data_IF_145613019166
#
_entry.id   IF_145613019166
#
_cell.length_a   1.000
_cell.length_b   1.000
_cell.length_c   1.000
_cell.angle_alpha   90.00
_cell.angle_beta   90.00
_cell.angle_gamma   90.00
#
_symmetry.space_group_name_H-M   'P 1'
#
loop_
_entity.id
_entity.type
_entity.pdbx_description
1 polymer ?
#
# COMPACT_ATOMS: atom_id res chain seq x y z
N UNK A 1 29.79 6.64 20.77
CA UNK A 1 28.27 6.32 20.92
C UNK A 1 27.34 5.93 20.15
N UNK A 2 27.65 4.25 19.37
CA UNK A 2 27.66 3.14 18.62
C UNK A 2 27.33 2.06 18.86
N UNK A 3 27.08 1.72 20.21
CA UNK A 3 26.99 0.50 20.74
C UNK A 3 25.63 -0.17 21.00
N UNK A 4 24.11 0.65 21.04
CA UNK A 4 23.34 -0.04 21.29
C UNK A 4 21.96 0.08 20.74
N UNK A 5 21.76 0.51 19.53
CA UNK A 5 20.82 -0.10 18.28
C UNK A 5 21.09 -1.44 18.26
N UNK A 6 22.27 -2.60 17.89
CA UNK A 6 22.08 -3.44 17.20
C UNK A 6 21.31 -4.56 18.21
N UNK A 7 21.29 -4.30 19.21
CA UNK A 7 20.57 -5.26 20.54
C UNK A 7 18.91 -5.64 19.98
N UNK A 8 18.14 -4.60 19.78
CA UNK A 8 16.62 -3.91 19.65
C UNK A 8 16.63 -5.02 18.10
N UNK A 9 16.87 -5.29 17.51
CA UNK A 9 16.51 -5.00 16.25
C UNK A 9 16.59 -7.06 16.01
N UNK A 10 17.58 -7.75 16.63
CA UNK A 10 17.48 -9.24 17.21
C UNK A 10 16.08 -9.96 17.44
N UNK A 11 15.78 -8.83 18.57
CA UNK A 11 14.42 -9.81 19.51
C UNK A 11 13.04 -9.63 18.52
N UNK A 12 13.28 -8.87 17.14
CA UNK A 12 11.63 -9.16 16.49
C UNK A 12 11.88 -9.99 15.39
N UNK A 13 13.01 -10.62 14.76
CA UNK A 13 12.80 -11.60 14.03
C UNK A 13 12.18 -13.30 14.44
N UNK A 14 12.77 -13.11 15.91
CA UNK A 14 12.78 -14.50 16.84
C UNK A 14 11.07 -14.69 17.46
N UNK A 15 10.66 -13.32 17.06
CA UNK A 15 9.07 -13.21 18.08
C UNK A 15 8.05 -14.29 16.80
N UNK A 16 8.70 -13.55 15.31
CA UNK A 16 7.78 -14.08 14.33
C UNK A 16 6.98 -15.66 14.49
N UNK A 17 8.56 -16.17 14.27
CA UNK A 17 8.57 -17.47 14.06
C UNK A 17 8.08 -18.58 15.52
N UNK A 18 8.01 -17.56 16.41
CA UNK A 18 7.34 -18.46 17.65
C UNK A 18 5.72 -18.78 17.74
N UNK A 19 5.31 -18.09 17.30
CA UNK A 19 3.45 -17.58 17.01
C UNK A 19 2.97 -19.02 16.32
N UNK A 20 3.38 -19.92 15.36
CA UNK A 20 2.58 -20.58 14.41
C UNK A 20 2.37 -21.76 15.42
N UNK A 21 2.92 -22.28 16.08
CA UNK A 21 3.17 -23.40 16.75
C UNK A 21 2.15 -23.89 17.77
N UNK A 22 1.40 -23.28 18.32
CA UNK A 22 0.42 -23.45 19.22
C UNK A 22 -0.76 -23.63 19.35
N UNK A 23 -1.81 -24.22 18.56
CA UNK A 23 -3.03 -24.41 18.83
C UNK A 23 -3.51 -25.70 18.56
N UNK A 24 -3.61 -27.35 19.24
CA UNK A 24 -4.40 -27.95 19.13
C UNK A 24 -4.02 -28.73 20.62
N UNK A 25 -5.49 -29.08 21.38
CA UNK A 25 -5.40 -30.18 22.33
C UNK A 25 -6.62 -28.98 23.34
N UNK A 26 -7.36 -29.96 22.91
CA UNK A 26 -8.19 -30.54 24.03
C UNK A 26 -9.21 -29.60 25.17
N UNK A 27 -10.14 -29.38 25.36
CA UNK A 27 -11.54 -30.13 25.71
C UNK A 27 -11.41 -30.73 27.39
N UNK A 28 -12.87 -30.16 28.23
CA UNK A 28 -13.37 -30.82 28.96
C UNK A 28 -13.04 -30.81 30.67
N UNK A 29 -13.80 -29.92 31.33
CA UNK A 29 -13.86 -30.57 32.85
C UNK A 29 -15.20 -29.62 33.32
N UNK A 30 -16.31 -29.74 33.92
CA UNK A 30 -17.05 -29.36 34.64
C UNK A 30 -17.11 -29.09 36.60
N UNK A 31 -18.20 -28.60 36.35
CA UNK A 31 -19.25 -28.14 37.53
C UNK A 31 -18.33 -27.67 38.81
N UNK A 32 -19.66 -26.83 39.00
CA UNK A 32 -20.66 -26.15 40.29
C UNK A 32 -19.85 -25.44 41.21
N UNK A 33 -20.37 -24.04 41.97
CA UNK A 33 -21.02 -24.01 42.69
C UNK A 33 -21.02 -22.77 43.70
N UNK A 34 -21.83 -22.08 43.84
CA UNK A 34 -22.11 -20.47 44.88
C UNK A 34 -22.17 -19.39 43.63
N UNK A 35 -23.25 -18.85 43.79
CA UNK A 35 -23.66 -17.72 43.31
C UNK A 35 -23.85 -16.64 44.71
N UNK A 36 -21.99 -15.88 44.34
CA UNK A 36 -22.06 -14.51 44.84
C UNK A 36 -22.38 -13.60 43.97
N UNK A 37 -23.46 -12.93 44.25
CA UNK A 37 -24.12 -11.91 43.45
C UNK A 37 -23.30 -10.77 42.86
N UNK A 38 -22.20 -10.43 42.54
CA UNK A 38 -21.51 -9.55 42.43
C UNK A 38 -22.71 -8.65 41.39
N UNK A 39 -23.03 -7.09 42.29
CA UNK A 39 -23.33 -6.33 41.37
C UNK A 39 -22.80 -5.89 40.42
N UNK A 40 -23.26 -6.42 39.10
CA UNK A 40 -22.43 -5.81 37.78
C UNK A 40 -22.89 -4.23 37.63
N UNK A 41 -21.90 -3.56 38.45
CA UNK A 41 -21.39 -2.05 37.69
C UNK A 41 -21.10 -1.66 36.70
N UNK A 42 -22.54 -2.10 35.50
CA UNK A 42 -21.63 -1.64 34.07
C UNK A 42 -21.18 -0.73 34.02
N UNK A 43 -19.82 -0.37 33.69
CA UNK A 43 -18.72 0.61 33.17
C UNK A 43 -19.94 1.33 32.39
N UNK A 44 -19.94 2.66 32.49
CA UNK A 44 -20.67 3.28 31.44
C UNK A 44 -19.57 3.44 30.59
N UNK A 45 -20.38 2.78 29.50
CA UNK A 45 -19.57 3.17 28.06
C UNK A 45 -19.17 4.70 27.80
N UNK A 46 -17.46 4.90 27.53
CA UNK A 46 -16.57 6.37 27.25
C UNK A 46 -16.40 6.20 26.14
N UNK A 47 -16.63 7.69 24.89
CA UNK A 47 -16.41 7.86 23.68
C UNK A 47 -14.85 8.01 23.86
N UNK A 48 -14.04 7.33 22.92
CA UNK A 48 -12.69 7.58 22.96
C UNK A 48 -12.90 8.13 21.25
N UNK A 49 -12.20 9.07 21.06
CA UNK A 49 -12.41 10.13 19.76
C UNK A 49 -11.01 9.05 18.84
N UNK A 50 -10.32 8.66 19.69
CA UNK A 50 -8.81 7.99 19.13
C UNK A 50 -9.25 6.11 18.37
N UNK A 51 -10.29 6.07 18.67
CA UNK A 51 -10.95 4.58 18.10
C UNK A 51 -12.32 4.75 18.33
N UNK A 52 -13.27 5.89 17.63
CA UNK A 52 -14.39 5.79 17.84
C UNK A 52 -15.54 4.58 17.99
N UNK A 53 -15.14 3.58 17.44
CA UNK A 53 -15.71 2.81 16.98
C UNK A 53 -15.13 1.28 17.05
N UNK A 54 -14.36 1.36 17.92
CA UNK A 54 -13.75 0.31 18.72
C UNK A 54 -13.33 -0.52 17.69
N UNK A 55 -12.53 -0.54 16.66
CA UNK A 55 -11.62 -1.09 15.94
C UNK A 55 -10.72 -2.26 16.53
N UNK A 56 -10.20 -2.02 17.36
CA UNK A 56 -8.97 -2.55 18.46
C UNK A 56 -9.81 -3.95 18.92
N UNK A 57 -11.16 -3.92 19.59
CA UNK A 57 -11.66 -5.27 19.87
C UNK A 57 -11.88 -6.01 18.70
N UNK A 58 -12.41 -5.74 17.35
CA UNK A 58 -12.33 -6.39 15.88
C UNK A 58 -11.12 -6.67 15.42
N UNK A 59 -9.72 -6.80 16.34
CA UNK A 59 -8.39 -7.11 15.81
C UNK A 59 -8.21 -8.10 16.31
N UNK A 60 -7.48 -9.31 15.72
CA UNK A 60 -6.71 -10.54 16.58
C UNK A 60 -5.37 -9.74 17.29
N UNK A 61 -5.22 -10.43 18.59
CA UNK A 61 -3.84 -10.15 19.10
C UNK A 61 -2.19 -10.04 18.50
N UNK A 62 -2.12 -10.83 17.36
CA UNK A 62 -1.11 -11.11 15.74
C UNK A 62 -1.42 -9.46 15.16
N UNK A 63 -2.49 -9.22 14.76
CA UNK A 63 -2.38 -7.95 14.00
C UNK A 63 -2.14 -6.86 15.10
N UNK A 64 -2.31 -6.65 15.78
CA UNK A 64 -2.45 -5.54 17.45
C UNK A 64 -0.82 -5.68 17.23
N UNK A 65 -0.28 -6.78 17.71
CA UNK A 65 1.65 -6.85 17.95
C UNK A 65 2.00 -6.22 16.43
N UNK A 66 1.95 -7.23 15.44
CA UNK A 66 2.33 -6.68 14.06
C UNK A 66 2.06 -4.92 13.77
N UNK A 67 1.05 -4.28 13.75
CA UNK A 67 0.25 -3.13 14.22
C UNK A 67 1.79 -2.44 15.17
N UNK A 68 1.71 -2.57 16.05
CA UNK A 68 2.47 -1.84 16.86
C UNK A 68 4.05 -1.56 16.96
N UNK A 69 4.32 -2.90 16.35
CA UNK A 69 6.04 -2.90 16.16
C UNK A 69 5.97 -1.87 15.12
N UNK A 70 5.70 -2.04 13.82
CA UNK A 70 5.77 -1.75 13.09
C UNK A 70 5.36 0.21 13.13
N UNK A 71 4.14 0.42 13.90
CA UNK A 71 4.32 1.81 14.30
C UNK A 71 5.30 2.41 15.13
N UNK A 72 5.87 1.61 15.57
CA UNK A 72 6.89 2.44 16.30
C UNK A 72 8.25 2.65 15.13
N UNK A 73 8.37 1.21 14.75
CA UNK A 73 9.49 2.17 13.94
C UNK A 73 9.32 2.84 12.58
N UNK A 74 7.82 3.27 11.82
CA UNK A 74 7.66 4.48 11.15
C UNK A 74 7.70 5.39 11.77
N UNK A 75 7.40 5.41 13.81
CA UNK A 75 7.23 7.03 14.21
C UNK A 75 9.23 7.25 14.71
N UNK A 76 9.62 6.25 15.04
CA UNK A 76 11.13 5.93 15.56
C UNK A 76 12.28 6.51 14.94
N UNK A 77 11.74 5.61 13.58
CA UNK A 77 13.09 5.25 12.33
C UNK A 77 12.83 6.72 10.35
N UNK A 78 11.14 6.07 10.51
CA UNK A 78 10.80 6.95 9.09
C UNK A 78 10.42 8.50 8.96
N UNK A 79 9.69 8.62 10.76
CA UNK A 79 8.98 9.96 10.53
C UNK A 79 10.61 11.40 10.59
N UNK A 80 11.40 10.62 11.40
CA UNK A 80 12.25 11.96 11.47
C UNK A 80 12.99 12.39 9.81
N UNK A 81 13.33 11.19 8.65
CA UNK A 81 13.68 11.41 7.95
C UNK A 81 12.70 11.63 6.59
N UNK A 82 11.57 12.05 6.85
CA UNK A 82 10.88 11.96 5.63
C UNK A 82 10.83 13.49 5.22
N UNK A 83 11.08 14.60 5.87
CA UNK A 83 10.92 16.31 5.65
C UNK A 83 12.15 15.85 4.63
N UNK A 84 13.35 15.72 4.86
CA UNK A 84 14.77 15.83 4.39
C UNK A 84 14.81 15.15 2.98
N UNK A 85 13.86 13.87 3.30
CA UNK A 85 13.53 12.86 1.63
C UNK A 85 12.79 13.70 0.85
N UNK A 86 11.76 14.31 1.43
CA UNK A 86 10.26 14.94 0.51
C UNK A 86 11.43 16.49 -0.26
N UNK A 87 12.26 17.00 0.66
CA UNK A 87 12.86 18.51 -0.25
C UNK A 87 13.98 17.84 -1.05
N UNK A 88 14.33 16.80 -1.33
CA UNK A 88 15.47 16.16 -1.64
C UNK A 88 14.89 15.79 -2.80
N UNK A 89 13.38 15.72 -2.69
CA UNK A 89 13.18 14.49 -3.94
C UNK A 89 13.86 12.99 -3.96
N UNK A 90 13.94 12.47 -2.79
CA UNK A 90 15.18 11.33 -2.92
C UNK A 90 14.39 10.13 -1.90
N UNK A 91 14.43 8.64 -2.56
CA UNK A 91 14.16 7.57 -1.74
C UNK A 91 15.30 6.53 -1.05
N UNK A 92 15.49 6.89 0.12
CA UNK A 92 16.50 5.81 0.64
C UNK A 92 16.57 4.73 0.74
N UNK A 93 17.64 3.54 -0.40
CA UNK A 93 16.58 2.26 -0.83
C UNK A 93 17.34 1.36 0.20
N UNK A 94 18.00 1.85 1.84
CA UNK A 94 18.39 1.24 3.12
C UNK A 94 16.84 1.32 3.85
N UNK A 95 15.63 1.59 3.29
CA UNK A 95 14.41 1.87 3.83
C UNK A 95 13.66 0.64 3.24
N UNK A 96 13.97 -0.25 1.89
CA UNK A 96 13.79 -1.74 1.98
C UNK A 96 13.85 -2.40 2.61
N UNK A 97 15.27 -2.83 3.12
CA UNK A 97 16.24 -3.63 4.04
C UNK A 97 15.64 -3.69 5.40
N UNK A 98 15.62 -2.18 5.70
CA UNK A 98 15.45 -2.18 7.24
C UNK A 98 13.72 -2.94 7.33
N UNK A 99 12.39 -2.89 6.15
CA UNK A 99 11.42 -3.28 6.05
C UNK A 99 11.75 -5.01 5.99
N UNK A 100 11.93 -5.28 5.10
CA UNK A 100 12.56 -7.12 5.11
C UNK A 100 12.88 -7.39 5.85
N UNK A 101 14.10 -6.65 7.16
CA UNK A 101 14.31 -7.35 8.14
C UNK A 101 13.13 -7.03 9.29
N UNK A 102 12.27 -6.69 8.97
CA UNK A 102 10.49 -6.68 9.90
C UNK A 102 10.14 -7.45 9.43
N UNK A 103 10.16 -8.29 8.24
CA UNK A 103 9.13 -9.11 7.26
C UNK A 103 8.19 -8.34 6.82
N UNK A 104 7.92 -7.45 6.64
CA UNK A 104 6.67 -6.42 6.10
C UNK A 104 6.71 -6.50 4.14
N UNK A 105 7.85 -7.13 4.07
CA UNK A 105 7.53 -7.17 2.49
C UNK A 105 7.05 -8.58 1.43
N UNK A 106 6.38 -8.17 1.24
CA UNK A 106 5.34 -9.48 0.69
C UNK A 106 4.75 -10.38 1.60
N UNK A 107 3.85 -9.71 3.22
CA UNK A 107 3.45 -10.25 4.15
C UNK A 107 2.86 -10.98 4.08
N UNK A 108 1.45 -11.42 3.17
CA UNK A 108 0.53 -12.28 2.72
C UNK A 108 0.78 -13.28 1.72
N UNK A 109 2.50 -13.70 1.56
CA UNK A 109 2.96 -14.84 0.84
C UNK A 109 3.13 -15.47 1.81
N UNK A 110 3.20 -16.57 1.75
CA UNK A 110 3.19 -18.08 2.52
C UNK A 110 4.32 -18.78 2.17
N UNK A 111 5.50 -18.86 3.02
CA UNK A 111 6.45 -19.68 2.34
C UNK A 111 7.55 -18.84 2.05
N UNK A 112 8.83 -18.74 1.29
CA UNK A 112 9.84 -18.01 0.50
C UNK A 112 10.23 -17.05 1.63
N UNK A 113 10.34 -17.13 3.29
CA UNK A 113 10.65 -16.30 3.75
C UNK A 113 9.67 -15.24 3.96
N UNK A 114 8.71 -14.91 4.08
CA UNK A 114 7.77 -13.70 3.76
C UNK A 114 6.80 -14.26 5.54
N UNK A 115 6.27 -13.06 5.99
CA UNK A 115 5.18 -13.41 7.16
C UNK A 115 4.19 -14.36 7.34
N UNK A 116 3.27 -14.43 5.97
CA UNK A 116 2.31 -15.52 5.95
C UNK A 116 0.86 -14.33 6.56
N UNK A 117 1.37 -13.23 7.18
CA UNK A 117 -0.17 -12.43 7.31
C UNK A 117 -1.36 -12.73 6.99
N UNK A 118 -2.49 -12.00 7.41
CA UNK A 118 -3.57 -11.56 7.36
C UNK A 118 -3.65 -10.48 6.37
N UNK A 119 -5.04 -10.28 5.79
CA UNK A 119 -5.20 -9.12 4.56
C UNK A 119 -5.48 -7.66 5.57
N UNK A 120 -6.14 -7.94 6.52
CA UNK A 120 -6.43 -6.75 7.57
C UNK A 120 -4.66 -6.43 8.23
N UNK A 121 -4.02 -7.66 8.57
CA UNK A 121 -2.52 -7.70 8.91
C UNK A 121 -1.28 -6.76 8.25
N UNK A 122 -1.98 -6.63 6.92
CA UNK A 122 -1.09 -6.58 5.39
C UNK A 122 -1.79 -4.78 5.18
N UNK A 123 -3.45 -4.46 5.88
CA UNK A 123 -3.61 -3.38 5.84
C UNK A 123 -3.58 -2.33 6.90
N UNK A 124 -3.12 -2.63 8.19
CA UNK A 124 -2.15 -2.37 9.39
C UNK A 124 -1.05 -1.77 8.85
N UNK A 125 -0.20 -2.54 8.27
CA UNK A 125 1.13 -1.98 8.12
C UNK A 125 0.84 -0.63 7.09
N UNK A 126 0.42 -0.80 5.90
CA UNK A 126 -0.10 0.15 5.28
C UNK A 126 -0.50 1.76 5.69
N UNK A 127 -1.08 0.86 6.78
CA UNK A 127 -2.03 2.39 7.66
C UNK A 127 -0.32 3.05 8.21
N UNK A 128 0.00 2.32 9.12
CA UNK A 128 1.03 2.86 9.71
C UNK A 128 1.99 3.80 9.13
N UNK A 129 2.43 3.17 7.99
CA UNK A 129 3.43 3.65 6.91
C UNK A 129 2.73 5.07 6.00
N UNK A 130 1.73 5.28 5.77
CA UNK A 130 1.17 6.25 4.94
C UNK A 130 0.85 7.16 6.05
N UNK A 131 0.75 6.66 7.53
CA UNK A 131 0.53 7.95 7.98
C UNK A 131 2.14 8.53 8.38
N UNK A 132 3.16 7.86 8.02
CA UNK A 132 4.41 8.56 8.12
C UNK A 132 4.21 9.88 6.27
N UNK A 133 4.29 8.63 5.24
CA UNK A 133 4.50 8.80 3.73
C UNK A 133 3.58 8.33 2.96
N UNK A 134 3.21 8.61 2.41
CA UNK A 134 1.99 8.06 1.03
C UNK A 134 3.61 7.76 0.00
N UNK A 135 4.45 8.15 0.11
CA UNK A 135 5.71 7.79 -0.84
C UNK A 135 6.47 6.18 -0.36
N UNK A 136 6.67 5.82 0.80
CA UNK A 136 7.25 5.10 1.39
C UNK A 136 6.44 4.03 1.25
N UNK A 137 4.84 4.37 1.61
CA UNK A 137 4.00 3.54 1.47
C UNK A 137 3.77 2.86 0.28
N UNK A 138 4.15 3.48 -0.83
CA UNK A 138 4.11 3.39 -2.79
C UNK A 138 5.32 2.58 -2.68
N UNK A 139 6.25 2.41 -2.21
CA UNK A 139 7.86 1.54 -2.50
C UNK A 139 7.35 0.33 -1.85
N UNK A 140 6.98 0.21 -0.32
CA UNK A 140 6.53 -1.42 -0.22
C UNK A 140 5.50 -1.87 -1.01
N UNK A 141 4.69 -1.13 -0.95
CA UNK A 141 3.35 -1.78 -1.95
C UNK A 141 3.59 -2.08 -3.19
N UNK A 142 4.35 -1.60 -3.54
CA UNK A 142 4.85 -1.79 -5.52
C UNK A 142 5.69 -2.90 -5.20
N UNK A 143 6.70 -3.48 -4.34
CA UNK A 143 7.56 -4.31 -3.70
C UNK A 143 6.75 -5.72 -3.49
N UNK A 144 4.99 -5.53 -2.82
CA UNK A 144 4.48 -6.09 -2.34
C UNK A 144 3.96 -7.12 -2.65
N UNK A 145 2.73 -6.11 -3.37
CA UNK A 145 1.65 -6.51 -4.26
C UNK A 145 2.07 -6.62 -5.95
N UNK A 146 2.39 -5.73 -6.24
CA UNK A 146 3.06 -5.61 -7.71
C UNK A 146 3.95 -6.78 -8.15
N UNK A 147 4.63 -6.59 -7.77
CA UNK A 147 6.00 -7.59 -8.09
C UNK A 147 6.04 -8.83 -7.22
N UNK A 148 6.42 -8.79 -6.16
CA UNK A 148 6.40 -10.32 -5.46
C UNK A 148 4.78 -11.02 -5.02
N UNK A 149 3.82 -10.57 -5.48
CA UNK A 149 2.73 -10.96 -5.66
C UNK A 149 2.65 -11.54 -6.66
N UNK A 150 2.71 -11.30 -7.90
CA UNK A 150 2.69 -11.33 -9.98
C UNK A 150 3.55 -12.95 -9.50
N UNK A 151 4.57 -12.76 -9.21
CA UNK A 151 5.83 -14.19 -9.02
C UNK A 151 5.08 -14.95 -8.75
N UNK A 152 4.53 -14.63 -7.02
CA UNK A 152 3.99 -15.80 -6.45
C UNK A 152 3.18 -16.81 -6.84
N UNK A 153 1.69 -15.43 -7.67
CA UNK A 153 0.53 -16.57 -8.31
C UNK A 153 1.22 -16.52 -9.61
N UNK A 154 1.51 -16.25 -10.38
CA UNK A 154 1.59 -16.80 -11.65
C UNK A 154 3.23 -17.36 -11.90
N UNK A 155 4.14 -17.05 -11.12
CA UNK A 155 5.48 -17.72 -11.39
C UNK A 155 5.35 -19.07 -11.85
N UNK A 156 6.50 -19.98 -12.04
CA UNK A 156 7.05 -21.08 -11.88
C UNK A 156 7.46 -20.93 -10.46
N UNK A 157 7.34 -22.31 -10.14
CA UNK A 157 8.50 -22.91 -8.82
C UNK A 157 9.65 -22.45 -8.51
N UNK A 158 10.83 -22.21 -9.86
CA UNK A 158 12.16 -22.00 -10.37
C UNK A 158 11.81 -20.44 -9.80
N UNK A 159 11.16 -19.43 -10.85
CA UNK A 159 10.45 -18.00 -10.49
C UNK A 159 10.68 -17.99 -9.32
N UNK A 160 9.68 -18.01 -8.07
CA UNK A 160 9.80 -18.38 -6.68
C UNK A 160 10.63 -18.11 -5.79
N UNK A 161 11.51 -19.24 -5.80
CA UNK A 161 12.18 -19.95 -4.98
C UNK A 161 13.47 -18.63 -5.82
N UNK A 162 14.18 -17.94 -6.86
CA UNK A 162 14.91 -17.37 -7.21
C UNK A 162 14.78 -15.69 -6.96
N UNK A 163 13.55 -15.35 -6.63
CA UNK A 163 12.88 -13.47 -6.75
C UNK A 163 12.72 -13.81 -5.10
N UNK A 164 11.31 -14.28 -4.96
CA UNK A 164 10.95 -13.99 -3.49
C UNK A 164 11.61 -13.56 -2.20
N UNK A 165 12.30 -15.03 -2.40
CA UNK A 165 13.39 -14.49 -0.76
C UNK A 165 13.89 -13.17 -0.49
N UNK A 166 14.84 -13.07 -1.81
CA UNK A 166 15.63 -12.14 -1.74
C UNK A 166 14.84 -10.91 -1.96
N UNK A 167 13.54 -10.37 -2.37
CA UNK A 167 12.49 -9.36 -2.52
C UNK A 167 11.92 -8.92 -0.55
N UNK A 168 11.86 -9.88 -0.21
CA UNK A 168 11.09 -10.08 1.19
C UNK A 168 12.47 -9.07 1.94
N UNK A 169 13.56 -9.94 1.73
CA UNK A 169 14.53 -9.21 2.52
C UNK A 169 15.47 -7.58 2.28
N UNK A 170 14.61 -7.31 1.38
CA UNK A 170 14.37 -5.92 0.48
C UNK A 170 16.43 -5.72 -0.25
N UNK A 171 16.83 -6.98 -0.25
CA UNK A 171 17.68 -7.27 -1.20
C UNK A 171 17.64 -6.80 -2.74
N UNK A 172 16.63 -6.59 -2.98
CA UNK A 172 16.12 -6.54 -4.23
C UNK A 172 15.20 -5.90 -4.45
N UNK A 173 15.10 -4.86 -5.20
CA UNK A 173 14.24 -3.40 -5.05
C UNK A 173 13.33 -4.06 -6.36
N UNK A 174 12.15 -4.35 -6.86
CA UNK A 174 10.96 -4.31 -7.41
C UNK A 174 10.47 -3.19 -8.12
N UNK A 175 9.99 -3.27 -9.64
CA UNK A 175 9.27 -2.24 -9.77
C UNK A 175 7.97 -3.18 -10.57
N UNK A 176 6.80 -2.63 -10.91
CA UNK A 176 5.92 -2.80 -11.50
C UNK A 176 5.59 -1.42 -13.36
N UNK A 177 5.97 -2.02 -14.27
CA UNK A 177 5.95 -1.63 -15.72
C UNK A 177 4.35 -1.91 -16.46
N UNK A 178 3.27 -1.28 -16.02
CA UNK A 178 2.23 -1.20 -16.38
C UNK A 178 1.49 -0.20 -17.48
N UNK A 179 1.60 1.04 -16.60
CA UNK A 179 1.10 2.38 -17.49
C UNK A 179 2.58 2.74 -18.67
N UNK A 180 1.65 3.18 -19.96
CA UNK A 180 2.11 3.88 -20.99
C UNK A 180 2.20 5.56 -21.10
N UNK A 181 3.54 6.02 -21.70
CA UNK A 181 2.78 7.49 -22.13
C UNK A 181 1.26 7.38 -22.56
N UNK A 182 0.80 6.59 -23.68
CA UNK A 182 -0.46 7.18 -24.08
C UNK A 182 -1.26 6.40 -23.70
N UNK A 183 -1.11 5.30 -22.85
CA UNK A 183 -2.31 4.36 -21.92
C UNK A 183 -2.22 4.35 -20.46
N UNK A 184 -2.99 5.10 -19.79
CA UNK A 184 -3.07 5.38 -18.45
C UNK A 184 -4.07 4.70 -18.12
N UNK A 185 -6.00 5.17 -18.08
CA UNK A 185 -6.45 4.44 -17.81
C UNK A 185 -7.19 3.34 -18.71
N UNK A 186 -6.57 3.47 -19.71
CA UNK A 186 -6.91 1.79 -20.70
C UNK A 186 -5.77 1.49 -20.93
N UNK A 187 -4.86 0.28 -20.27
CA UNK A 187 -3.84 -0.28 -20.21
C UNK A 187 -4.72 -1.53 -21.67
N UNK A 188 -5.43 -1.36 -21.85
CA UNK A 188 -5.75 -2.22 -23.13
C UNK A 188 -4.98 -2.22 -24.37
N UNK A 189 -5.10 -0.73 -24.90
CA UNK A 189 -4.64 -0.21 -25.84
C UNK A 189 -2.95 -0.33 -25.62
N UNK A 190 -1.93 -0.85 -24.61
CA UNK A 190 -0.84 -0.39 -24.48
C UNK A 190 -0.03 -0.83 -25.69
N UNK A 191 1.10 -0.62 -26.16
CA UNK A 191 2.02 -0.37 -27.32
C UNK A 191 3.09 -1.08 -26.88
N UNK A 192 3.79 -1.77 -25.69
CA UNK A 192 4.66 -2.39 -25.50
C UNK A 192 4.41 -3.71 -25.67
N UNK A 193 5.58 -3.98 -26.80
CA UNK A 193 5.21 -5.54 -27.84
C UNK A 193 6.83 -6.49 -26.94
N UNK A 194 6.30 -7.99 -27.71
CA UNK A 194 7.36 -8.98 -26.66
C UNK A 194 6.95 -10.05 -27.86
N UNK A 195 8.27 -9.85 -29.16
CA UNK A 195 8.19 -10.60 -30.08
C UNK A 195 9.35 -12.02 -29.91
N UNK A 196 8.78 -13.06 -30.08
CA UNK A 196 9.65 -14.47 -29.53
C UNK A 196 10.29 -14.55 -30.73
N UNK A 197 11.94 -15.28 -29.76
CA UNK A 197 12.71 -15.60 -31.33
C UNK A 197 12.96 -16.92 -30.79
N UNK A 198 12.72 -18.09 -31.64
CA UNK A 198 12.63 -19.41 -31.35
C UNK A 198 14.28 -19.67 -31.33
N UNK A 199 14.91 -19.19 -32.35
CA UNK A 199 16.35 -19.35 -31.81
C UNK A 199 17.35 -19.44 -31.00
N UNK A 200 16.93 -18.48 -30.30
CA UNK A 200 17.81 -17.94 -28.91
C UNK A 200 16.65 -18.65 -27.92
N UNK A 201 16.01 -18.39 -27.98
CA UNK A 201 14.21 -18.85 -27.15
C UNK A 201 14.26 -17.11 -25.94
N UNK A 202 14.53 -16.38 -26.45
CA UNK A 202 14.04 -15.26 -25.86
C UNK A 202 13.09 -14.61 -27.16
N UNK A 203 12.32 -13.45 -25.36
CA UNK A 203 11.40 -12.40 -25.62
C UNK A 203 11.87 -11.18 -26.14
N UNK A 204 12.46 -10.56 -27.80
CA UNK A 204 12.53 -9.26 -27.71
C UNK A 204 11.67 -8.45 -27.58
N UNK A 205 12.01 -7.83 -25.96
CA UNK A 205 10.59 -6.22 -25.73
C UNK A 205 11.20 -5.34 -26.25
N UNK A 206 10.12 -4.19 -26.54
CA UNK A 206 10.32 -3.06 -26.93
C UNK A 206 9.01 -2.10 -26.62
N UNK A 207 9.37 -0.85 -26.26
CA UNK A 207 8.14 -0.23 -25.49
C UNK A 207 8.80 0.55 -24.68
N UNK A 208 7.61 1.70 -23.92
CA UNK A 208 8.01 2.74 -22.79
C UNK A 208 7.14 2.26 -21.87
N UNK A 209 7.33 2.50 -20.98
CA UNK A 209 6.60 3.03 -19.01
C UNK A 209 6.85 3.71 -18.56
N UNK A 210 5.65 4.44 -18.43
CA UNK A 210 6.18 5.80 -17.26
C UNK A 210 5.19 5.67 -16.20
N UNK A 211 5.59 6.88 -15.36
CA UNK A 211 4.99 6.54 -13.66
C UNK A 211 5.18 5.72 -12.99
N UNK A 212 6.57 4.90 -13.08
CA UNK A 212 6.93 3.31 -12.67
C UNK A 212 7.50 3.94 -11.32
N UNK A 213 7.26 3.65 -10.00
CA UNK A 213 7.24 3.26 -8.70
C UNK A 213 8.73 2.68 -8.60
N UNK A 214 9.59 2.94 -8.03
CA UNK A 214 10.92 2.51 -7.88
C UNK A 214 12.03 1.88 -9.31
N UNK A 215 11.33 1.94 -10.37
CA UNK A 215 12.35 1.94 -11.56
C UNK A 215 13.70 2.49 -11.61
N UNK A 216 13.99 3.95 -10.86
CA UNK A 216 15.03 3.94 -11.37
C UNK A 216 16.33 3.38 -10.62
N UNK A 217 15.59 2.77 -9.11
CA UNK A 217 16.43 2.04 -8.03
C UNK A 217 16.33 0.39 -8.14
N UNK A 218 15.52 -0.31 -9.28
CA UNK A 218 14.81 -1.68 -8.91
C UNK A 218 16.06 -2.09 -9.83
N UNK A 219 15.93 -3.70 -9.30
CA UNK A 219 17.00 -4.48 -9.70
C UNK A 219 16.18 -6.04 -10.67
N UNK A 220 14.61 -5.86 -10.09
CA UNK A 220 13.79 -6.49 -10.76
C UNK A 220 12.89 -5.90 -11.64
N UNK A 221 12.12 -6.06 -13.05
CA UNK A 221 11.08 -5.51 -13.31
C UNK A 221 9.76 -6.31 -13.84
N UNK A 222 8.85 -6.05 -13.70
CA UNK A 222 7.70 -6.92 -13.67
C UNK A 222 6.63 -6.57 -14.84
N UNK A 223 7.14 -6.73 -16.30
CA UNK A 223 6.55 -5.88 -17.18
C UNK A 223 5.64 -6.59 -17.93
N UNK A 224 4.29 -5.68 -18.44
CA UNK A 224 3.56 -6.28 -18.98
C UNK A 224 3.63 -5.82 -20.35
N UNK A 225 3.58 -6.88 -21.33
CA UNK A 225 3.90 -6.57 -22.87
C UNK A 225 2.57 -7.05 -23.88
N UNK A 226 2.26 -7.03 -24.99
CA UNK A 226 1.37 -7.77 -26.30
C UNK A 226 2.65 -8.90 -26.47
N UNK A 227 2.35 -9.94 -26.30
CA UNK A 227 3.26 -11.04 -26.74
C UNK A 227 2.25 -11.45 -28.41
N UNK A 228 3.29 -12.11 -29.25
CA UNK A 228 3.08 -12.18 -30.69
C UNK A 228 2.40 -13.76 -30.90
N UNK A 229 3.78 -14.44 -30.02
CA UNK A 229 2.90 -15.68 -30.08
C UNK A 229 1.99 -16.31 -29.54
N UNK A 230 0.87 -15.00 -28.81
CA UNK A 230 -0.13 -15.37 -27.82
C UNK A 230 -1.07 -14.38 -28.25
N UNK A 231 -1.09 -14.31 -29.69
CA UNK A 231 -2.14 -13.56 -30.85
C UNK A 231 -2.34 -11.88 -30.17
N UNK A 232 -1.33 -11.28 -29.77
CA UNK A 232 -0.97 -10.10 -29.15
C UNK A 232 -1.81 -10.14 -27.48
N UNK A 233 -2.31 -11.13 -26.95
CA UNK A 233 -2.49 -11.04 -25.50
C UNK A 233 -1.58 -10.80 -24.50
N UNK A 234 -1.69 -9.85 -23.46
CA UNK A 234 -0.94 -9.41 -22.30
C UNK A 234 -0.19 -10.34 -21.70
N UNK A 235 1.38 -10.35 -21.86
CA UNK A 235 1.46 -11.45 -20.51
C UNK A 235 2.79 -10.87 -20.05
N UNK A 236 3.04 -11.04 -18.55
CA UNK A 236 4.09 -10.86 -17.83
C UNK A 236 5.61 -10.99 -18.10
N UNK A 237 6.12 -10.24 -18.02
CA UNK A 237 7.84 -10.71 -18.03
C UNK A 237 8.44 -10.10 -16.89
N UNK A 238 9.81 -11.03 -16.12
CA UNK A 238 10.43 -10.40 -15.87
C UNK A 238 12.05 -9.90 -16.17
N UNK A 239 12.52 -8.57 -16.26
CA UNK A 239 13.56 -8.49 -16.33
C UNK A 239 14.57 -7.82 -15.37
N UNK A 240 15.47 -7.90 -15.33
CA UNK A 240 16.54 -7.83 -14.74
C UNK A 240 17.84 -6.62 -14.78
N UNK A 241 18.02 -5.96 -14.05
CA UNK A 241 19.17 -4.76 -14.05
C UNK A 241 20.12 -5.07 -14.88
N UNK A 242 20.27 -4.21 -15.84
CA UNK A 242 21.89 -4.48 -16.77
C UNK A 242 21.45 -5.40 -18.04
N UNK A 243 19.96 -6.38 -18.20
CA UNK A 243 19.70 -6.15 -19.68
C UNK A 243 20.02 -5.00 -20.69
N UNK A 244 20.37 -5.71 -22.15
CA UNK A 244 21.11 -4.75 -22.88
C UNK A 244 19.83 -4.32 -23.54
N UNK A 245 20.04 -2.72 -23.25
CA UNK A 245 18.47 -1.87 -24.05
C UNK A 245 17.25 -1.84 -23.08
N UNK A 246 17.71 -1.87 -21.65
CA UNK A 246 16.82 -1.72 -20.68
C UNK A 246 17.26 -0.29 -19.85
N UNK A 247 16.65 0.56 -19.78
CA UNK A 247 17.01 2.07 -19.04
C UNK A 247 15.61 2.15 -18.05
N UNK A 248 16.07 3.04 -17.02
CA UNK A 248 15.41 3.64 -16.15
C UNK A 248 15.09 4.68 -15.77
N UNK A 249 15.30 6.06 -16.27
CA UNK A 249 15.56 7.32 -16.27
C UNK A 249 14.57 7.83 -15.32
N UNK A 250 14.63 8.65 -13.98
CA UNK A 250 14.05 8.92 -12.98
C UNK A 250 12.92 10.46 -13.58
N UNK A 251 12.19 10.30 -13.33
CA UNK A 251 10.93 11.49 -13.41
C UNK A 251 11.41 12.74 -12.14
N UNK A 252 11.67 13.84 -12.43
CA UNK A 252 11.86 15.00 -11.31
C UNK A 252 11.13 15.88 -11.54
N UNK A 253 10.61 16.80 -10.21
CA UNK A 253 10.03 18.15 -10.44
C UNK A 253 8.57 17.62 -10.20
N UNK A 254 8.74 16.37 -9.66
CA UNK A 254 7.03 16.08 -9.04
C UNK A 254 6.50 16.54 -7.59
N UNK A 255 5.68 17.59 -8.03
CA UNK A 255 4.67 18.20 -6.60
C UNK A 255 4.13 16.74 -5.80
N UNK A 256 4.17 15.63 -5.97
CA UNK A 256 3.63 15.07 -5.54
C UNK A 256 4.43 13.30 -4.76
N UNK A 257 4.44 12.63 -3.50
CA UNK A 257 5.25 11.17 -3.72
C UNK A 257 6.89 11.59 -3.59
N UNK A 258 7.30 13.06 -3.32
CA UNK A 258 8.16 13.60 -3.87
C UNK A 258 9.55 12.64 -2.96
N UNK A 259 9.65 12.24 -2.32
CA UNK A 259 10.16 10.74 -1.34
C UNK A 259 10.19 9.44 -2.07
N UNK A 260 9.27 9.22 -3.22
CA UNK A 260 9.57 8.23 -4.01
C UNK A 260 10.59 8.47 -5.07
N UNK A 261 11.41 7.17 -5.59
CA UNK A 261 11.86 7.36 -7.06
C UNK A 261 11.03 6.73 -7.80
N UNK A 262 10.41 7.54 -8.73
CA UNK A 262 9.81 7.23 -9.82
C UNK A 262 10.23 7.50 -11.07
N UNK A 263 10.01 6.40 -12.10
CA UNK A 263 10.47 6.95 -13.33
C UNK A 263 9.92 6.37 -14.62
N UNK A 264 10.51 6.24 -15.50
CA UNK A 264 10.24 5.40 -16.77
C UNK A 264 11.22 3.63 -17.01
N UNK A 265 10.43 3.36 -17.49
CA UNK A 265 11.38 2.03 -18.19
C UNK A 265 11.02 1.78 -19.68
N UNK A 266 12.89 2.23 -20.19
CA UNK A 266 12.58 2.26 -21.64
C UNK A 266 13.01 0.81 -22.38
N UNK A 267 12.83 0.57 -22.78
CA UNK A 267 13.04 -1.28 -23.67
C UNK A 267 13.34 -0.66 -24.96
N UNK A 268 14.53 -1.16 -25.83
CA UNK A 268 14.76 -0.99 -26.94
C UNK A 268 15.57 -2.31 -27.26
N UNK A 269 14.95 -3.22 -27.87
CA UNK A 269 15.71 -4.63 -28.25
C UNK A 269 15.83 -5.13 -27.05
N UNK A 270 15.33 -5.33 -25.70
CA UNK A 270 15.37 -6.09 -24.46
C UNK A 270 15.25 -7.32 -25.03
N UNK A 271 16.56 -8.09 -24.74
CA UNK A 271 16.17 -9.96 -24.64
C UNK A 271 15.82 -10.07 -23.60
N UNK A 272 14.97 -10.90 -23.27
CA UNK A 272 14.30 -11.51 -22.20
C UNK A 272 14.06 -13.26 -22.03
N UNK A 273 15.01 -14.01 -21.58
CA UNK A 273 14.65 -15.42 -21.75
C UNK A 273 13.19 -15.99 -21.50
N UNK A 274 12.66 -16.54 -22.54
CA UNK A 274 11.65 -17.19 -22.09
C UNK A 274 11.26 -17.84 -21.15
N UNK A 275 12.13 -18.29 -19.99
CA UNK A 275 11.65 -18.84 -18.41
C UNK A 275 11.47 -17.50 -17.48
N UNK A 276 11.62 -16.57 -18.33
CA UNK A 276 11.27 -14.88 -17.37
C UNK A 276 10.02 -15.20 -17.56
N UNK A 277 9.26 -15.10 -18.82
CA UNK A 277 7.74 -14.87 -19.07
C UNK A 277 7.30 -15.53 -17.52
N UNK A 278 5.70 -14.76 -17.14
CA UNK A 278 4.78 -15.22 -15.82
C UNK A 278 3.83 -16.61 -16.66
N UNK A 279 3.97 -17.67 -16.97
CA UNK A 279 3.51 -18.52 -17.63
C UNK A 279 2.08 -18.85 -17.11
N UNK A 280 1.48 -18.68 -16.11
CA UNK A 280 0.31 -19.34 -15.68
C UNK A 280 -0.66 -17.40 -15.40
N UNK A 281 -0.50 -17.35 -16.44
CA UNK A 281 -1.39 -15.73 -16.86
C UNK A 281 -1.33 -15.55 -18.00
N UNK A 282 -2.54 -15.00 -18.66
CA UNK A 282 -2.72 -14.10 -19.95
C UNK A 282 -4.01 -13.04 -19.97
N UNK A 283 -3.39 -11.89 -20.58
CA UNK A 283 -4.36 -10.79 -21.04
C UNK A 283 -4.54 -10.24 -19.87
N UNK A 284 -5.75 -9.31 -19.30
CA UNK A 284 -5.75 -8.32 -18.46
C UNK A 284 -5.70 -8.48 -17.02
N UNK A 285 -6.75 -10.25 -16.74
CA UNK A 285 -6.54 -10.51 -15.20
C UNK A 285 -5.39 -10.33 -14.75
N UNK A 286 -3.92 -10.29 -15.57
CA UNK A 286 -2.65 -10.44 -14.95
C UNK A 286 -2.84 -9.45 -13.90
N UNK A 287 -2.37 -8.30 -14.72
CA UNK A 287 -1.78 -6.93 -13.94
C UNK A 287 -3.17 -6.41 -13.41
N UNK A 288 -4.21 -6.38 -13.35
CA UNK A 288 -5.64 -6.23 -12.50
C UNK A 288 -5.99 -7.32 -11.53
N UNK A 289 -5.32 -8.27 -11.26
CA UNK A 289 -5.00 -9.29 -10.63
C UNK A 289 -4.65 -8.34 -9.19
N UNK A 290 -2.94 -7.86 -9.70
CA UNK A 290 -2.27 -7.27 -8.70
C UNK A 290 -2.53 -5.99 -8.48
N UNK A 291 -3.07 -5.08 -9.52
CA UNK A 291 -4.05 -4.38 -9.06
C UNK A 291 -4.78 -4.23 -7.99
N UNK A 292 -5.82 -5.14 -7.89
CA UNK A 292 -6.47 -4.97 -6.67
C UNK A 292 -5.85 -5.58 -5.54
N UNK A 293 -5.08 -6.63 -5.14
CA UNK A 293 -4.45 -6.63 -3.86
C UNK A 293 -3.57 -4.73 -3.34
N UNK A 294 -2.85 -4.19 -4.40
CA UNK A 294 -2.12 -3.19 -4.16
C UNK A 294 -3.50 -1.90 -3.69
N UNK A 295 -4.57 -1.97 -4.40
CA UNK A 295 -5.95 -1.24 -3.99
C UNK A 295 -6.32 -1.04 -2.73
N UNK A 296 -6.43 -2.47 -1.96
CA UNK A 296 -6.47 -2.76 -0.86
C UNK A 296 -5.91 -1.97 0.00
N UNK A 297 -4.23 -2.26 -0.05
CA UNK A 297 -3.37 -1.31 0.94
C UNK A 297 -3.77 0.03 0.83
N UNK A 298 -4.28 0.69 -0.34
CA UNK A 298 -3.89 2.27 -0.52
C UNK A 298 -5.20 2.61 0.24
N UNK A 299 -6.38 1.96 0.16
CA UNK A 299 -7.43 2.21 0.91
C UNK A 299 -7.28 2.20 2.13
N UNK A 300 -6.18 1.06 3.07
CA UNK A 300 -5.97 1.32 4.13
C UNK A 300 -5.09 2.65 4.46
N UNK A 301 -3.72 2.62 3.29
CA UNK A 301 -2.79 3.80 3.78
C UNK A 301 -3.38 5.09 4.07
N UNK A 302 -4.21 5.30 2.78
CA UNK A 302 -4.81 7.01 2.73
C UNK A 302 -5.57 7.56 4.39
N UNK A 303 -6.03 6.59 4.91
CA UNK A 303 -6.70 6.56 6.24
C UNK A 303 -5.78 6.94 7.07
N UNK A 304 -4.58 6.20 7.32
CA UNK A 304 -2.96 6.62 7.80
C UNK A 304 -2.81 7.69 7.86
N UNK A 305 -2.60 8.21 6.57
CA UNK A 305 -2.50 9.75 6.33
C UNK A 305 -3.59 10.92 7.03
N UNK A 306 -4.69 10.90 6.54
CA UNK A 306 -6.13 11.07 6.82
C UNK A 306 -6.37 11.31 8.79
N UNK A 307 -5.83 10.54 9.41
CA UNK A 307 -5.60 10.47 11.12
C UNK A 307 -4.38 11.29 11.07
N UNK A 308 -3.86 11.25 10.83
CA UNK A 308 -2.36 12.32 11.12
C UNK A 308 -2.56 13.96 10.87
N UNK A 309 -3.57 13.72 9.56
CA UNK A 309 -4.12 15.43 9.61
C UNK A 309 -5.34 16.03 10.25
N UNK A 310 -6.05 14.90 10.57
CA UNK A 310 -7.00 14.96 12.05
C UNK A 310 -6.22 15.36 13.15
N UNK A 311 -5.16 14.53 13.68
CA UNK A 311 -4.44 14.30 14.55
C UNK A 311 -3.92 15.80 15.06
N UNK A 312 -3.07 16.17 14.07
CA UNK A 312 -2.03 17.73 13.91
C UNK A 312 -3.07 18.68 13.62
N UNK A 313 -4.66 18.76 13.45
CA UNK A 313 -5.23 19.82 12.78
C UNK A 313 -5.89 19.92 14.24
N UNK A 314 -6.26 18.93 14.70
CA UNK A 314 -6.97 18.84 16.35
C UNK A 314 -6.43 19.53 17.62
N UNK A 315 -4.86 19.24 17.64
CA UNK A 315 -3.18 19.51 18.32
C UNK A 315 -3.31 20.92 17.91
N UNK A 316 -3.10 21.61 17.18
CA UNK A 316 -2.70 22.93 16.74
C UNK A 316 -3.89 23.97 17.32
N UNK A 317 -5.41 23.35 16.66
CA UNK A 317 -6.61 24.22 16.91
C UNK A 317 -6.96 24.32 18.37
N UNK A 318 -6.65 23.24 19.30
CA UNK A 318 -6.76 23.33 20.65
C UNK A 318 -5.28 24.25 21.12
N UNK A 319 -4.75 24.04 20.75
CA UNK A 319 -2.99 25.37 21.00
C UNK A 319 -3.30 26.48 20.75
N UNK A 320 -3.67 27.00 19.61
CA UNK A 320 -3.85 28.36 18.63
C UNK A 320 -4.82 28.89 19.71
N UNK A 321 -4.01 30.11 19.98
CA UNK A 321 -5.50 31.16 20.81
C UNK A 321 -5.86 32.48 19.77
N UNK A 322 -6.68 32.39 19.75
CA UNK A 322 -7.08 34.14 18.43
C UNK A 322 -8.67 34.52 19.64
N UNK A 323 -8.59 35.90 19.25
CA UNK A 323 -9.75 36.01 19.80
C UNK A 323 -10.49 35.79 21.46
N UNK A 324 -8.84 35.53 21.86
CA UNK A 324 -8.78 35.17 23.79
C UNK A 324 -9.25 33.86 23.44
N UNK A 325 -9.52 33.37 22.61
CA UNK A 325 -10.00 31.61 23.12
C UNK A 325 -9.13 30.10 21.87
N UNK A 326 -8.95 29.41 22.07
CA UNK A 326 -8.76 28.13 21.02
C UNK A 326 -9.79 28.23 19.84
N UNK A 327 -8.70 27.64 18.86
CA UNK A 327 -9.30 27.95 17.64
C UNK A 327 -10.74 26.71 17.44
N UNK A 328 -10.67 25.32 17.91
CA UNK A 328 -11.27 24.50 18.68
C UNK A 328 -12.87 25.04 19.18
N UNK A 329 -12.89 26.12 19.76
CA UNK A 329 -14.25 26.30 20.33
C UNK A 329 -15.06 27.15 19.01
N UNK A 330 -14.26 27.58 18.14
CA UNK A 330 -15.20 27.72 16.82
C UNK A 330 -16.01 26.28 15.70
N UNK A 331 -17.42 26.54 16.27
CA UNK A 331 -18.20 25.88 15.43
C UNK A 331 -17.91 25.28 13.78
N UNK A 332 -17.07 26.06 12.90
CA UNK A 332 -16.83 25.56 11.89
C UNK A 332 -15.42 24.77 12.06
N UNK A 333 -14.93 24.94 13.11
CA UNK A 333 -13.66 23.97 13.20
C UNK A 333 -14.05 22.94 14.20
N UNK A 334 -15.07 22.35 14.85
CA UNK A 334 -15.83 21.19 15.52
C UNK A 334 -16.27 20.74 14.28
N UNK A 335 -17.52 20.86 13.48
CA UNK A 335 -17.95 20.78 12.37
C UNK A 335 -16.70 19.73 11.50
N UNK A 336 -15.64 20.62 11.39
CA UNK A 336 -14.57 20.22 10.31
C UNK A 336 -14.23 18.41 10.84
N UNK A 337 -13.47 18.52 12.48
CA UNK A 337 -12.85 17.68 13.07
C UNK A 337 -14.33 16.59 13.27
N UNK A 338 -15.16 16.83 13.47
CA UNK A 338 -16.67 15.83 13.29
C UNK A 338 -16.69 15.13 12.16
N UNK A 339 -16.85 15.90 10.96
CA UNK A 339 -16.45 15.20 9.58
C UNK A 339 -15.13 14.47 9.52
N UNK A 340 -14.10 14.96 9.84
CA UNK A 340 -12.76 13.71 9.57
C UNK A 340 -12.94 12.28 10.17
N UNK A 341 -13.38 12.97 11.49
CA UNK A 341 -13.69 11.75 12.41
C UNK A 341 -14.57 11.02 12.05
N UNK A 342 -15.70 11.15 11.51
CA UNK A 342 -16.96 9.91 11.03
C UNK A 342 -16.20 9.71 9.83
N UNK A 343 -15.52 10.34 8.96
CA UNK A 343 -15.13 9.42 7.08
C UNK A 343 -14.06 8.55 7.60
N UNK A 344 -13.06 8.78 7.90
CA UNK A 344 -11.66 7.89 8.72
C UNK A 344 -12.62 6.53 9.65
N UNK A 345 -13.55 7.08 10.53
CA UNK A 345 -14.08 5.35 11.28
C UNK A 345 -14.96 4.43 10.30
N UNK A 346 -15.21 5.16 9.29
CA UNK A 346 -16.54 4.28 8.60
C UNK A 346 -15.41 3.67 7.76
N UNK A 347 -14.42 4.50 6.90
CA UNK A 347 -13.43 4.17 5.97
C UNK A 347 -12.44 2.59 6.98
N UNK A 348 -12.43 3.23 7.85
CA UNK A 348 -11.63 1.71 8.71
C UNK A 348 -12.36 0.46 8.92
N UNK A 349 -13.50 0.75 9.18
CA UNK A 349 -14.24 -0.56 9.23
C UNK A 349 -14.82 -1.06 8.16
N UNK A 350 -14.99 -0.50 6.96
CA UNK A 350 -15.18 -0.84 5.25
C UNK A 350 -13.98 -1.63 4.99
N UNK A 351 -12.59 -0.80 5.26
CA UNK A 351 -11.28 -2.26 5.18
C UNK A 351 -11.24 -3.09 5.99
N UNK A 352 -11.41 -3.03 7.79
CA UNK A 352 -11.50 -4.56 7.73
C UNK A 352 -12.87 -5.75 7.35
N UNK A 353 -13.94 -5.16 7.52
CA UNK A 353 -14.45 -5.61 6.41
C UNK A 353 -14.13 -7.01 5.44
N UNK A 354 -13.85 -5.70 4.37
CA UNK A 354 -13.42 -6.21 3.29
C UNK A 354 -12.18 -7.11 3.40
N UNK A 355 -10.98 -6.47 4.31
CA UNK A 355 -10.01 -7.89 5.16
C UNK A 355 -10.39 -9.16 4.76
N UNK A 356 -11.79 -9.34 5.64
CA UNK A 356 -11.76 -10.57 6.18
C UNK A 356 -12.62 -11.23 5.35
N UNK A 357 -13.23 -9.96 4.19
CA UNK A 357 -13.47 -10.95 2.96
C UNK A 357 -12.55 -11.44 1.99
N UNK A 358 -11.32 -10.95 2.28
CA UNK A 358 -10.05 -11.14 1.22
C UNK A 358 -9.29 -12.53 1.65
N UNK A 359 -9.74 -12.67 2.86
CA UNK A 359 -8.72 -13.85 3.58
C UNK A 359 -9.80 -14.89 3.61
N UNK A 360 -11.25 -14.89 3.72
CA UNK A 360 -11.95 -16.03 2.94
C UNK A 360 -12.10 -16.08 1.55
N UNK A 361 -11.75 -15.56 0.43
CA UNK A 361 -12.09 -15.67 -0.62
C UNK A 361 -13.08 -15.08 -1.41
N UNK A 362 -14.06 -14.39 -0.42
CA UNK A 362 -15.41 -13.42 -1.02
C UNK A 362 -15.17 -11.80 -1.36
N UNK A 363 -14.18 -11.40 -1.50
CA UNK A 363 -14.18 -10.32 -2.01
C UNK A 363 -13.72 -9.91 -3.40
N UNK A 364 -14.55 -9.09 -4.02
CA UNK A 364 -14.64 -8.54 -5.16
C UNK A 364 -13.77 -7.47 -5.47
N UNK A 365 -13.25 -7.16 -6.88
CA UNK A 365 -13.13 -6.06 -7.54
C UNK A 365 -13.77 -5.06 -6.95
N UNK A 366 -14.98 -5.07 -7.18
CA UNK A 366 -15.96 -3.76 -7.00
C UNK A 366 -16.18 -3.00 -5.05
N UNK A 367 -15.88 -4.42 -4.41
CA UNK A 367 -15.74 -4.04 -2.97
C UNK A 367 -14.44 -2.81 -2.69
N UNK A 368 -13.43 -3.69 -3.54
CA UNK A 368 -11.67 -2.99 -3.40
C UNK A 368 -12.02 -1.52 -4.20
N UNK A 369 -12.62 -1.54 -4.91
CA UNK A 369 -12.78 -0.38 -6.07
C UNK A 369 -14.13 0.60 -5.13
N UNK A 370 -14.98 0.17 -4.41
CA UNK A 370 -15.48 1.31 -3.48
C UNK A 370 -14.86 1.59 -2.73
N UNK A 371 -14.20 0.72 -1.88
CA UNK A 371 -13.23 1.04 -0.70
C UNK A 371 -11.67 2.20 -1.25
N UNK A 372 -11.22 1.84 -2.35
CA UNK A 372 -10.03 2.86 -2.97
C UNK A 372 -10.74 4.19 -3.19
N UNK A 373 -11.69 4.45 -3.93
CA UNK A 373 -12.42 5.33 -4.29
C UNK A 373 -12.99 6.55 -3.04
N UNK A 374 -13.67 5.28 -2.38
CA UNK A 374 -14.21 6.37 -0.97
C UNK A 374 -12.99 6.95 -0.03
N UNK A 375 -12.01 6.23 0.29
CA UNK A 375 -11.10 6.54 1.81
C UNK A 375 -9.78 7.27 0.93
N UNK A 376 -9.62 7.09 -0.59
CA UNK A 376 -8.82 8.23 -0.76
C UNK A 376 -8.86 9.42 -1.21
N UNK A 377 -10.38 9.25 -1.33
CA UNK A 377 -11.11 11.06 -1.90
C UNK A 377 -11.53 11.66 -0.34
N UNK A 378 -12.03 10.60 0.54
CA UNK A 378 -12.01 11.27 1.99
C UNK A 378 -10.57 11.59 2.54
N UNK A 379 -9.67 11.20 2.24
CA UNK A 379 -8.17 11.07 2.64
C UNK A 379 -7.79 12.70 1.99
N UNK A 380 -7.71 12.99 0.85
CA UNK A 380 -7.42 14.04 0.02
C UNK A 380 -8.44 15.16 0.98
N UNK A 381 -10.06 15.26 0.92
CA UNK A 381 -10.75 16.30 1.49
C UNK A 381 -10.48 16.24 3.12
N UNK A 382 -9.74 15.45 3.85
CA UNK A 382 -9.46 15.74 5.52
C UNK A 382 -8.24 16.38 5.52
N UNK A 383 -7.19 16.12 4.81
CA UNK A 383 -6.24 16.68 4.67
C UNK A 383 -5.79 18.13 4.52
N UNK A 384 -6.92 18.61 2.95
CA UNK A 384 -7.30 19.87 2.86
C UNK A 384 -8.35 20.65 4.04
N UNK A 385 -8.55 19.90 4.80
CA UNK A 385 -9.13 20.93 5.67
C UNK A 385 -8.35 21.24 6.84
N UNK A 386 -7.64 19.50 7.41
CA UNK A 386 -6.47 20.00 7.98
C UNK A 386 -5.55 21.48 7.92
N UNK A 387 -5.07 21.55 6.32
CA UNK A 387 -3.94 22.43 6.15
C UNK A 387 -5.08 24.26 6.22
N UNK A 388 -5.81 23.56 5.75
CA UNK A 388 -6.81 25.01 6.05
C UNK A 388 -7.12 25.16 7.22
N UNK A 389 -7.28 24.30 7.90
CA UNK A 389 -7.26 24.64 10.01
C UNK A 389 -5.92 25.21 10.55
N UNK A 390 -4.92 24.93 9.63
CA UNK A 390 -3.57 25.85 10.45
C UNK A 390 -3.41 26.73 9.77
N UNK A 391 -4.57 27.36 8.73
CA UNK A 391 -4.33 28.80 8.14
C UNK A 391 -2.63 28.72 7.04
N UNK A 392 -1.53 29.56 7.78
CA UNK A 392 -0.36 30.32 6.73
C UNK A 392 0.63 29.00 7.28
N UNK A 393 0.53 28.35 8.52
CA UNK A 393 1.15 27.43 8.67
C UNK A 393 0.87 26.10 8.18
N UNK A 394 -0.31 25.69 7.58
CA UNK A 394 -0.89 24.43 6.95
C UNK A 394 -0.05 24.46 5.32
N UNK A 395 0.99 25.73 4.83
CA UNK A 395 1.19 25.18 3.86
C UNK A 395 3.28 25.00 4.16
N UNK A 396 3.90 25.27 5.31
CA UNK A 396 4.98 24.72 5.65
C UNK A 396 4.89 23.16 6.23
N UNK A 397 6.16 22.80 5.64
CA UNK A 397 6.48 21.26 5.65
C UNK A 397 6.77 20.78 7.46
N UNK A 398 6.89 21.57 8.33
CA UNK A 398 7.22 22.11 9.48
C UNK A 398 5.65 20.98 10.07
N UNK A 399 4.52 21.24 9.73
CA UNK A 399 3.43 20.52 10.27
C UNK A 399 3.19 19.34 9.57
N UNK A 400 3.91 19.25 8.55
CA UNK A 400 3.66 17.80 7.52
C UNK A 400 2.45 17.51 7.15
N UNK A 401 1.47 18.59 7.30
CA UNK A 401 0.31 18.89 6.57
C UNK A 401 -0.10 18.97 5.34
N UNK A 402 0.92 19.90 4.76
CA UNK A 402 0.80 20.31 3.34
C UNK A 402 1.18 18.79 2.13
N UNK A 403 2.33 18.50 2.47
CA UNK A 403 3.20 16.93 2.23
C UNK A 403 2.05 16.05 2.13
N UNK A 404 1.28 15.72 3.11
CA UNK A 404 -0.07 14.85 2.67
C UNK A 404 -1.15 15.06 1.79
N UNK A 405 -1.59 16.25 1.92
CA UNK A 405 -1.93 17.07 0.53
C UNK A 405 -1.64 16.73 -0.53
N UNK A 406 -0.40 17.40 -0.74
CA UNK A 406 0.15 16.90 -1.98
C UNK A 406 0.04 15.51 -2.33
N UNK A 407 0.78 14.68 -1.70
CA UNK A 407 0.72 13.21 -1.82
C UNK A 407 -0.40 12.36 -2.28
N UNK A 408 -1.64 12.96 -1.18
CA UNK A 408 -2.89 12.62 -1.51
C UNK A 408 -3.49 12.57 -3.13
N UNK A 409 -3.22 13.84 -3.91
CA UNK A 409 -3.16 14.21 -5.15
C UNK A 409 -3.21 12.82 -5.89
N UNK A 410 -1.68 12.56 -5.87
CA UNK A 410 -1.52 11.09 -6.53
C UNK A 410 -2.18 10.22 -6.36
N UNK A 411 -2.58 9.47 -4.85
CA UNK A 411 -3.03 8.54 -3.80
C UNK A 411 -4.49 8.64 -4.45
N UNK A 412 -5.28 9.98 -4.95
CA UNK A 412 -6.29 9.54 -5.30
C UNK A 412 -6.46 9.62 -7.07
N UNK A 413 -5.67 9.37 -7.56
CA UNK A 413 -4.99 9.17 -9.58
C UNK A 413 -4.79 8.00 -9.84
N UNK A 414 -3.90 7.62 -9.04
CA UNK A 414 -3.06 6.54 -9.57
C UNK A 414 -3.67 4.82 -9.21
N UNK A 415 -3.76 4.17 -9.82
CA UNK A 415 -4.16 2.42 -9.77
C UNK A 415 -5.57 2.74 -9.58
N UNK A 416 -6.14 3.41 -10.62
CA UNK A 416 -7.13 3.37 -11.19
C UNK A 416 -7.59 5.04 -10.18
N UNK A 417 -7.85 5.95 -11.51
CA UNK A 417 -8.22 7.06 -11.04
C UNK A 417 -9.68 7.33 -10.24
N UNK A 418 -10.57 8.06 -9.27
CA UNK A 418 -11.33 8.25 -8.57
C UNK A 418 -12.68 7.57 -9.26
N UNK A 419 -12.78 8.44 -10.23
CA UNK A 419 -13.89 8.41 -11.47
C UNK A 419 -13.70 6.84 -12.28
N UNK A 420 -12.38 5.96 -12.36
CA UNK A 420 -12.59 4.95 -13.14
C UNK A 420 -13.00 3.99 -12.16
N UNK A 421 -13.10 4.39 -10.72
CA UNK A 421 -13.63 3.27 -9.87
C UNK A 421 -14.78 3.35 -9.59
N UNK A 422 -15.29 4.88 -9.86
CA UNK A 422 -16.77 5.11 -10.09
C UNK A 422 -17.78 4.38 -11.31
N UNK A 423 -16.92 4.29 -12.16
CA UNK A 423 -17.40 3.25 -13.46
C UNK A 423 -17.11 2.05 -13.49
N UNK A 424 -16.65 1.46 -12.65
CA UNK A 424 -16.24 0.32 -12.11
C UNK A 424 -17.62 -0.15 -11.52
N UNK A 425 -18.22 0.49 -10.32
CA UNK A 425 -18.70 0.56 -9.49
C UNK A 425 -20.46 0.95 -10.49
N UNK A 426 -20.45 1.90 -10.99
CA UNK A 426 -21.56 2.15 -12.41
C UNK A 426 -21.80 1.06 -13.32
N UNK A 427 -21.17 0.41 -13.49
CA UNK A 427 -21.21 -0.92 -14.00
C UNK A 427 -21.70 -2.26 -13.18
N UNK A 428 -21.50 -2.15 -12.06
CA UNK A 428 -21.82 -3.36 -10.91
C UNK A 428 -23.27 -2.80 -10.80
N UNK A 429 -23.41 -2.01 -10.32
CA UNK A 429 -25.05 -1.57 -10.32
C UNK A 429 -26.08 -1.58 -11.28
N UNK A 430 -25.62 -1.34 -12.65
CA UNK A 430 -26.68 -0.87 -13.42
C UNK A 430 -26.59 -1.80 -15.07
N UNK A 431 -25.18 -3.04 -14.86
CA UNK A 431 -24.78 -4.21 -15.63
C UNK A 431 -24.49 -3.27 -17.12
N UNK A 432 -24.76 -2.15 -17.34
CA UNK A 432 -23.91 -1.12 -18.31
C UNK A 432 -22.60 -0.71 -18.23
N UNK A 433 -21.97 -0.71 -19.63
CA UNK A 433 -20.36 -0.41 -19.17
C UNK A 433 -20.47 0.58 -19.92
N UNK A 434 -19.42 1.96 -19.53
CA UNK A 434 -19.77 2.87 -19.50
C UNK A 434 -18.78 3.44 -21.45
N UNK A 435 -17.50 2.61 -21.33
CA UNK A 435 -17.22 2.50 -22.38
C UNK A 435 -17.64 1.25 -23.10
N UNK A 436 -17.91 1.37 -24.07
CA UNK A 436 -18.17 0.32 -25.58
C UNK A 436 -17.90 0.85 -26.39
N UNK A 437 -16.34 0.25 -27.20
CA UNK A 437 -16.44 -0.04 -28.78
C UNK A 437 -17.95 -0.32 -28.94
N UNK A 438 -18.99 0.03 -29.54
CA UNK A 438 -20.04 -0.69 -30.47
C UNK A 438 -19.50 -1.24 -31.47
#
# INVERSE_FOLDING_TARGET
>A
MASRSSSLLRLGTNCFRKVSKRSQGTAVASANSAAAAKKDTKEKATFDWKDALNLESCLSEEEIIVRDQFKSYCQDQLMPRITQANRLEKFDPAIMKEMGELGVLGPTIQGYGCAGLSSVGYGLITRELERVDSAYRSAMSVQSSLVMWPISAYGTEAQKEKYIPRLARGELIGCFGLTEPNHGSNPSGMETNAKYNPKSKTFILNGTKSWITNSPIADVFVVWGKSDVDNNRIRGFILEKGMKGLSAPKIEGKFSLRASDTGQIVMEDVEVPEENMLPHVSGLTGPFGCLNNARYGIAWGSLGAAEFCLETARQYTMDRIQFGKPLAKNQLIQKKLADMLTDISLGLFGCLQVGRLKDSGMATPEMISLLKRNNCGKALDISRHARDMLGGNGISDEYHVIRHVMNLEAVNTYEGTHDIHALILGRAITGLQAFTSD
#
